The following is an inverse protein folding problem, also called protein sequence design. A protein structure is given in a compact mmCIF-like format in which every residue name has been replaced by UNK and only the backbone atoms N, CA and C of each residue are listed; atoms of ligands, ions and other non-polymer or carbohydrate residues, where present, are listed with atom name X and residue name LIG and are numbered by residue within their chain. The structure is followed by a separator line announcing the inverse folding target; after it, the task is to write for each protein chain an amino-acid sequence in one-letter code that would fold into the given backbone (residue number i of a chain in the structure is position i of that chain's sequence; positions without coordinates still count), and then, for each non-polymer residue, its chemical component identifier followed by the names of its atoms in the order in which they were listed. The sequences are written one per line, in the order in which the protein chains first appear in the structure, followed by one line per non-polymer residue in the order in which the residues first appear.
data_IF_107001897566
#
_entry.id   IF_107001897566
#
_cell.length_a   1.000
_cell.length_b   1.000
_cell.length_c   1.000
_cell.angle_alpha   90.00
_cell.angle_beta   90.00
_cell.angle_gamma   90.00
#
_symmetry.space_group_name_H-M   'P 1'
#
loop_
_entity.id
_entity.type
_entity.pdbx_description
1 polymer ?
#
# COMPACT_ATOMS: atom_id res chain seq x y z
N UNK A 1 42.73 -19.96 -13.53
CA UNK A 1 41.53 -19.56 -13.99
C UNK A 1 40.45 -21.20 -13.78
N UNK A 2 39.65 -21.18 -12.68
CA UNK A 2 38.73 -22.15 -12.72
C UNK A 2 37.87 -21.98 -14.16
N UNK A 3 38.43 -23.55 -14.31
CA UNK A 3 37.82 -23.98 -16.17
C UNK A 3 36.22 -24.24 -15.99
N UNK A 4 35.82 -24.24 -15.19
CA UNK A 4 34.11 -24.87 -15.13
C UNK A 4 33.56 -23.99 -14.24
N UNK A 5 32.68 -23.11 -15.48
CA UNK A 5 31.63 -22.13 -15.35
C UNK A 5 30.09 -21.98 -13.95
N UNK A 6 29.87 -21.63 -13.58
CA UNK A 6 29.30 -21.88 -12.19
C UNK A 6 27.88 -22.29 -12.67
N UNK A 7 27.22 -23.44 -12.05
CA UNK A 7 25.98 -23.79 -12.33
C UNK A 7 24.83 -22.65 -12.15
N UNK A 8 24.19 -22.86 -13.44
CA UNK A 8 22.98 -21.35 -13.01
C UNK A 8 21.76 -22.31 -12.04
N UNK A 9 20.80 -21.37 -11.42
CA UNK A 9 19.68 -21.59 -10.92
C UNK A 9 18.87 -23.08 -11.12
N UNK A 10 18.39 -23.16 -12.47
CA UNK A 10 17.40 -24.25 -12.70
C UNK A 10 18.36 -25.46 -12.59
N UNK A 11 19.84 -24.92 -12.80
CA UNK A 11 20.49 -26.58 -12.78
C UNK A 11 20.70 -27.24 -11.01
N UNK A 12 20.89 -25.86 -10.27
CA UNK A 12 21.05 -26.16 -8.75
C UNK A 12 19.49 -26.64 -8.30
N UNK A 13 18.49 -26.46 -8.87
CA UNK A 13 17.12 -26.57 -8.42
C UNK A 13 16.74 -27.87 -8.74
N UNK A 14 17.76 -28.42 -9.93
CA UNK A 14 17.48 -29.82 -10.18
C UNK A 14 17.67 -31.01 -9.18
N UNK A 15 16.22 -32.12 -8.77
CA UNK A 15 16.05 -33.03 -7.51
C UNK A 15 14.83 -32.26 -6.56
N UNK A 16 15.08 -31.16 -6.31
CA UNK A 16 14.40 -29.76 -5.84
C UNK A 16 13.28 -29.53 -6.53
N UNK A 17 13.34 -27.72 -5.75
CA UNK A 17 12.46 -26.72 -6.37
C UNK A 17 12.86 -25.51 -6.50
N UNK A 18 12.04 -25.27 -7.73
CA UNK A 18 12.43 -23.76 -8.35
C UNK A 18 11.49 -22.61 -8.21
N UNK A 19 11.98 -21.74 -7.10
CA UNK A 19 10.96 -20.49 -7.08
C UNK A 19 11.03 -19.18 -7.79
N UNK A 20 10.31 -18.90 -8.46
CA UNK A 20 10.54 -17.43 -9.26
C UNK A 20 9.14 -16.52 -9.00
N UNK A 21 10.50 -15.26 -8.22
CA UNK A 21 9.53 -14.09 -8.08
C UNK A 21 9.15 -13.34 -8.43
N UNK A 22 8.36 -13.02 -9.17
CA UNK A 22 8.08 -12.02 -10.60
C UNK A 22 7.65 -12.07 -11.49
N UNK A 23 7.94 -13.72 -11.90
CA UNK A 23 7.83 -14.03 -13.51
C UNK A 23 7.37 -13.46 -14.54
N UNK A 24 6.17 -12.10 -14.40
CA UNK A 24 6.03 -11.47 -15.61
C UNK A 24 7.32 -10.37 -16.12
N UNK A 25 8.53 -9.98 -15.42
CA UNK A 25 9.32 -9.52 -15.23
C UNK A 25 10.22 -9.91 -16.09
N UNK A 26 10.31 -11.03 -16.64
CA UNK A 26 10.48 -11.85 -17.72
C UNK A 26 10.96 -11.24 -18.62
N UNK A 27 12.28 -11.12 -19.87
CA UNK A 27 11.71 -10.66 -21.32
C UNK A 27 11.27 -12.10 -21.83
N UNK A 28 11.21 -11.98 -23.16
CA UNK A 28 10.18 -12.82 -23.78
C UNK A 28 11.18 -13.61 -24.07
N UNK A 29 12.70 -13.70 -24.34
CA UNK A 29 13.62 -14.57 -24.48
C UNK A 29 13.52 -15.80 -23.22
N UNK A 30 13.90 -14.80 -22.19
CA UNK A 30 13.74 -15.83 -20.85
C UNK A 30 12.57 -16.27 -20.85
N UNK A 31 11.47 -16.28 -21.53
CA UNK A 31 10.58 -17.40 -21.28
C UNK A 31 10.52 -18.38 -21.91
N UNK A 32 10.88 -17.56 -23.48
CA UNK A 32 11.28 -18.79 -24.26
C UNK A 32 12.38 -20.40 -23.91
N UNK A 33 13.08 -19.83 -23.53
CA UNK A 33 14.11 -20.09 -22.33
C UNK A 33 13.68 -21.59 -21.25
N UNK A 34 12.88 -20.79 -20.59
CA UNK A 34 12.10 -21.41 -19.00
C UNK A 34 10.82 -21.97 -19.93
N UNK A 35 10.38 -22.29 -20.97
CA UNK A 35 9.43 -22.95 -21.71
C UNK A 35 10.14 -23.76 -22.04
N UNK A 36 11.16 -23.88 -22.90
CA UNK A 36 12.25 -24.76 -23.15
C UNK A 36 12.80 -25.28 -21.81
N UNK A 37 13.16 -25.07 -21.19
CA UNK A 37 13.31 -26.35 -19.97
C UNK A 37 12.19 -26.95 -18.97
N UNK A 38 10.89 -26.49 -18.88
CA UNK A 38 9.67 -26.95 -18.47
C UNK A 38 9.03 -28.33 -19.46
N UNK A 39 9.63 -28.31 -20.81
CA UNK A 39 9.07 -28.83 -21.96
C UNK A 39 10.64 -30.05 -21.88
N UNK A 40 11.49 -29.81 -22.44
CA UNK A 40 12.50 -30.89 -22.55
C UNK A 40 13.03 -30.97 -21.26
N UNK A 41 13.24 -31.14 -20.72
CA UNK A 41 13.20 -31.49 -19.38
C UNK A 41 15.02 -30.96 -19.24
N UNK A 42 15.85 -30.12 -20.07
CA UNK A 42 17.11 -29.82 -20.48
C UNK A 42 17.12 -28.53 -20.72
N UNK A 43 19.14 -27.82 -20.25
CA UNK A 43 19.25 -26.72 -20.41
C UNK A 43 20.83 -26.72 -21.05
N UNK A 44 20.72 -25.55 -21.67
CA UNK A 44 22.24 -25.38 -22.14
C UNK A 44 22.97 -23.99 -21.11
N UNK A 45 23.75 -24.32 -21.21
CA UNK A 45 24.75 -23.08 -20.01
C UNK A 45 25.55 -22.28 -21.30
N UNK A 46 25.50 -21.02 -21.00
CA UNK A 46 25.51 -20.32 -22.01
C UNK A 46 27.37 -20.32 -22.54
N UNK A 47 27.48 -20.02 -23.75
CA UNK A 47 28.29 -21.12 -24.49
C UNK A 47 28.92 -22.46 -24.17
N UNK A 48 28.39 -23.34 -23.97
CA UNK A 48 28.62 -24.26 -23.71
C UNK A 48 27.68 -25.23 -24.92
N UNK A 49 28.37 -26.32 -25.42
CA UNK A 49 27.75 -27.02 -26.68
C UNK A 49 27.10 -28.29 -26.44
N UNK A 50 26.74 -28.32 -24.95
CA UNK A 50 26.43 -29.83 -24.05
C UNK A 50 25.17 -29.30 -23.38
N UNK A 51 23.81 -30.50 -23.95
CA UNK A 51 22.84 -30.12 -22.82
C UNK A 51 22.79 -30.69 -21.51
N UNK A 52 22.12 -30.34 -20.54
CA UNK A 52 22.34 -31.19 -19.33
C UNK A 52 20.52 -31.32 -18.88
N UNK A 53 20.04 -32.50 -18.91
CA UNK A 53 18.72 -32.96 -17.88
C UNK A 53 18.97 -32.14 -16.88
N UNK A 54 17.61 -31.42 -16.43
CA UNK A 54 17.11 -31.09 -14.79
C UNK A 54 15.69 -31.65 -14.84
N UNK A 55 15.32 -31.87 -13.55
CA UNK A 55 14.30 -32.09 -12.86
C UNK A 55 13.84 -31.36 -11.75
N UNK A 56 12.86 -30.33 -11.91
CA UNK A 56 12.27 -29.30 -10.87
C UNK A 56 10.76 -29.50 -10.71
N UNK A 57 10.94 -29.41 -9.32
CA UNK A 57 9.34 -28.83 -8.95
C UNK A 57 9.76 -27.25 -9.37
N UNK A 58 8.42 -26.88 -10.30
CA UNK A 58 8.40 -25.02 -10.07
C UNK A 58 7.32 -24.44 -9.88
N UNK A 59 7.57 -23.27 -9.16
CA UNK A 59 6.73 -22.74 -8.46
C UNK A 59 7.20 -21.27 -8.70
N UNK A 60 5.66 -20.08 -9.67
CA UNK A 60 6.13 -18.97 -9.69
C UNK A 60 4.93 -18.22 -9.10
N UNK A 61 5.54 -16.95 -9.01
CA UNK A 61 4.68 -15.67 -8.18
C UNK A 61 5.11 -14.47 -9.33
N UNK A 62 3.63 -13.86 -8.89
CA UNK A 62 3.17 -12.76 -9.74
C UNK A 62 2.67 -11.81 -9.32
N UNK A 63 2.90 -10.40 -9.39
CA UNK A 63 1.61 -9.24 -8.82
C UNK A 63 0.89 -8.63 -10.03
N UNK A 64 0.86 -9.19 -10.74
CA UNK A 64 0.18 -8.70 -12.25
C UNK A 64 -0.74 -9.67 -12.75
N UNK A 65 -1.60 -9.46 -13.48
CA UNK A 65 -2.54 -10.19 -14.35
C UNK A 65 -1.64 -10.85 -15.60
N UNK A 66 -1.75 -12.08 -15.51
CA UNK A 66 -0.53 -12.43 -16.62
C UNK A 66 -1.17 -12.98 -17.71
N UNK A 67 -2.95 -13.02 -17.74
CA UNK A 67 -4.00 -13.15 -19.11
C UNK A 67 -4.05 -11.55 -19.71
N UNK A 68 -3.90 -10.81 -19.20
CA UNK A 68 -3.50 -9.01 -19.62
C UNK A 68 -2.14 -8.84 -20.44
N UNK A 69 -1.16 -9.72 -19.56
CA UNK A 69 0.51 -9.75 -20.14
C UNK A 69 0.17 -10.49 -21.78
N UNK A 70 -0.49 -11.42 -21.78
CA UNK A 70 -0.83 -12.81 -22.88
C UNK A 70 -0.77 -11.65 -23.96
N UNK A 71 -2.03 -11.05 -23.70
CA UNK A 71 -3.52 -10.02 -24.61
C UNK A 71 -2.26 -9.31 -25.40
N UNK A 72 -1.86 -8.15 -24.33
CA UNK A 72 -0.80 -7.61 -24.55
C UNK A 72 0.78 -7.73 -25.39
N UNK A 73 0.76 -8.96 -25.84
CA UNK A 73 1.96 -9.51 -26.30
C UNK A 73 3.26 -9.48 -25.58
N UNK A 74 3.23 -8.82 -24.30
CA UNK A 74 4.53 -9.07 -23.22
C UNK A 74 4.63 -10.22 -22.58
N UNK A 75 3.68 -11.17 -23.00
CA UNK A 75 3.49 -12.90 -21.98
C UNK A 75 3.64 -13.99 -22.84
N UNK A 76 4.26 -14.96 -23.34
CA UNK A 76 3.79 -15.88 -24.14
C UNK A 76 2.98 -17.09 -23.47
N UNK A 77 1.46 -17.14 -24.29
CA UNK A 77 0.60 -18.02 -24.14
C UNK A 77 1.16 -19.28 -23.56
N UNK A 78 1.78 -20.12 -25.04
CA UNK A 78 2.60 -21.37 -24.10
C UNK A 78 2.81 -21.40 -22.94
N UNK A 79 3.92 -20.19 -22.69
CA UNK A 79 4.35 -20.31 -21.17
C UNK A 79 3.45 -20.28 -20.17
N UNK A 80 2.08 -19.20 -20.34
CA UNK A 80 1.36 -19.17 -19.23
C UNK A 80 0.27 -20.40 -19.19
N UNK A 81 0.41 -21.30 -19.97
CA UNK A 81 -0.50 -22.44 -20.11
C UNK A 81 0.00 -23.81 -19.50
N UNK A 82 1.56 -23.56 -18.98
CA UNK A 82 2.58 -24.09 -18.37
C UNK A 82 2.71 -23.77 -17.08
N UNK A 83 3.02 -22.77 -16.94
CA UNK A 83 2.97 -21.75 -15.42
C UNK A 83 1.53 -22.42 -14.27
N UNK A 84 0.11 -21.91 -15.39
CA UNK A 84 -0.99 -21.84 -14.30
C UNK A 84 -1.99 -23.20 -14.03
N UNK A 85 -1.46 -24.07 -14.18
CA UNK A 85 -1.58 -25.62 -13.36
C UNK A 85 -2.28 -24.90 -12.34
N UNK A 86 -2.07 -25.37 -11.31
CA UNK A 86 -2.62 -24.80 -10.31
C UNK A 86 -2.38 -23.64 -9.81
N UNK A 87 -3.69 -22.52 -9.67
CA UNK A 87 -3.21 -20.97 -9.32
C UNK A 87 -4.06 -21.53 -7.87
N UNK A 88 -2.66 -20.13 -7.53
CA UNK A 88 -3.03 -20.19 -5.96
C UNK A 88 -3.21 -18.38 -5.70
N UNK A 89 -4.30 -17.92 -5.22
CA UNK A 89 -4.94 -16.39 -5.71
C UNK A 89 -4.29 -16.20 -3.85
N UNK A 90 -3.24 -15.20 -4.04
CA UNK A 90 -2.99 -14.48 -2.15
C UNK A 90 -3.58 -13.36 -2.11
N UNK A 91 -4.88 -13.77 -1.28
CA UNK A 91 -5.53 -12.66 -1.06
C UNK A 91 -5.29 -11.32 -0.18
N UNK A 92 -5.39 -9.95 -0.89
CA UNK A 92 -5.00 -8.52 0.09
C UNK A 92 -4.99 -8.74 1.46
N UNK A 93 -4.63 -7.68 2.35
CA UNK A 93 -4.81 -8.12 3.28
C UNK A 93 -6.44 -7.06 3.85
N UNK A 94 -6.81 -6.77 3.10
CA UNK A 94 -8.15 -5.75 3.41
C UNK A 94 -9.29 -7.00 3.29
N UNK A 95 -9.02 -8.10 2.78
CA UNK A 95 -10.07 -9.35 3.04
C UNK A 95 -10.04 -10.30 3.75
N UNK A 96 -8.41 -10.38 4.48
CA UNK A 96 -8.06 -11.19 5.71
C UNK A 96 -8.32 -10.86 7.15
N UNK A 97 -8.83 -9.17 7.27
CA UNK A 97 -8.51 -8.79 8.67
C UNK A 97 -8.63 -9.15 9.70
N UNK A 98 -9.59 -10.86 9.48
CA UNK A 98 -9.65 -11.84 10.76
C UNK A 98 -8.32 -12.12 11.35
N UNK A 99 -7.13 -12.22 10.28
CA UNK A 99 -6.30 -12.68 10.73
C UNK A 99 -5.20 -11.51 11.48
N UNK A 100 -5.95 -10.06 11.16
CA UNK A 100 -4.84 -9.06 11.65
C UNK A 100 -4.10 -8.86 12.66
N UNK A 101 -5.42 -8.90 13.95
CA UNK A 101 -4.98 -8.99 15.26
C UNK A 101 -3.61 -10.37 15.31
N UNK A 102 -3.43 -11.33 14.56
CA UNK A 102 -2.74 -12.30 15.12
C UNK A 102 -1.39 -11.78 14.23
N UNK A 103 -1.69 -11.27 13.03
CA UNK A 103 -0.64 -10.90 12.50
C UNK A 103 0.65 -9.44 13.09
N UNK A 104 -0.78 -8.66 13.95
CA UNK A 104 -0.20 -7.68 14.52
C UNK A 104 1.00 -8.08 15.81
N UNK A 105 0.26 -9.12 16.37
CA UNK A 105 0.94 -9.47 17.34
C UNK A 105 2.40 -10.27 17.22
N UNK A 106 2.30 -11.12 15.94
CA UNK A 106 3.45 -11.58 15.82
C UNK A 106 4.45 -10.77 14.68
N UNK A 107 4.26 -9.47 13.64
CA UNK A 107 4.97 -8.84 13.80
C UNK A 107 5.82 -7.50 14.35
N UNK A 108 4.96 -7.68 15.78
CA UNK A 108 5.06 -6.37 16.55
C UNK A 108 6.25 -7.28 17.54
N UNK A 109 6.21 -8.59 17.85
CA UNK A 109 7.22 -9.55 19.10
C UNK A 109 8.47 -9.24 17.99
N UNK A 110 8.76 -9.70 16.64
CA UNK A 110 9.75 -9.74 15.84
C UNK A 110 10.37 -8.66 15.93
N UNK A 111 9.87 -7.39 15.99
CA UNK A 111 10.23 -6.09 15.64
C UNK A 111 10.78 -5.56 17.47
N UNK A 112 10.30 -5.89 18.32
CA UNK A 112 10.74 -5.93 19.49
C UNK A 112 11.83 -6.48 20.16
N UNK A 113 11.89 -8.16 19.19
CA UNK A 113 13.01 -8.54 19.51
C UNK A 113 14.45 -8.05 18.75
N UNK A 114 14.00 -7.68 17.71
CA UNK A 114 15.17 -7.10 16.51
C UNK A 114 15.46 -5.68 17.14
N UNK A 115 14.94 -4.84 17.73
CA UNK A 115 15.41 -3.66 18.49
C UNK A 115 15.64 -3.61 19.90
N UNK A 116 16.11 -4.73 20.22
CA UNK A 116 16.16 -4.64 21.74
C UNK A 116 15.16 -4.70 23.11
N UNK A 117 14.02 -5.15 22.53
CA UNK A 117 12.67 -5.60 23.17
C UNK A 117 12.09 -4.10 24.00
N UNK A 118 10.76 -4.24 24.59
CA UNK A 118 10.42 -3.68 25.80
C UNK A 118 8.96 -2.57 25.45
N UNK A 119 8.68 -2.82 24.39
CA UNK A 119 7.80 -1.58 24.00
C UNK A 119 6.52 -2.69 23.77
N UNK A 120 5.54 -2.18 24.15
CA UNK A 120 4.13 -2.52 24.03
C UNK A 120 3.09 -1.86 23.16
N UNK A 121 2.15 -2.48 22.63
CA UNK A 121 1.20 -1.57 21.65
C UNK A 121 -0.13 -1.83 22.65
N UNK A 122 -0.16 -0.32 22.41
CA UNK A 122 -1.68 -0.38 23.45
C UNK A 122 -2.84 -0.76 22.83
N UNK A 123 -4.17 -1.06 23.26
CA UNK A 123 -4.98 -1.48 22.93
C UNK A 123 -5.86 -0.61 21.66
N UNK A 124 -5.83 0.85 21.75
CA UNK A 124 -6.33 1.99 21.14
C UNK A 124 -5.77 2.03 19.82
N UNK A 125 -4.24 1.84 19.72
CA UNK A 125 -3.58 1.44 18.77
C UNK A 125 -3.87 0.29 17.46
N UNK A 126 -3.90 -0.71 18.58
CA UNK A 126 -4.79 -2.11 17.67
C UNK A 126 -5.70 -1.67 17.10
N UNK A 127 -6.97 -1.40 17.88
CA UNK A 127 -7.87 -0.95 17.00
C UNK A 127 -7.88 0.30 15.96
N UNK A 128 -7.03 0.97 16.20
CA UNK A 128 -6.74 1.70 14.52
C UNK A 128 -6.21 1.31 14.00
N UNK A 129 -5.10 -0.03 14.19
CA UNK A 129 -5.46 -0.59 12.72
C UNK A 129 -5.92 -1.33 12.47
N UNK A 130 -6.65 -1.93 13.48
CA UNK A 130 -8.04 -2.84 12.83
C UNK A 130 -9.02 -2.19 11.66
N UNK A 131 -8.82 -0.83 12.39
CA UNK A 131 -10.27 -0.01 11.80
C UNK A 131 -9.68 0.64 10.16
N UNK A 132 -8.71 0.27 9.84
CA UNK A 132 -8.06 0.98 8.69
C UNK A 132 -7.64 -0.43 7.00
N UNK A 133 -8.35 0.12 6.34
CA UNK A 133 -8.45 -0.36 5.14
C UNK A 133 -7.38 -1.13 4.15
N UNK A 134 -6.31 -0.93 4.81
CA UNK A 134 -5.28 -1.56 4.28
C UNK A 134 -4.90 -1.85 3.00
N UNK A 135 -5.00 -0.95 1.69
CA UNK A 135 -4.51 -1.13 0.56
C UNK A 135 -3.77 -2.53 -0.06
N UNK A 136 -2.20 -2.46 0.77
CA UNK A 136 -1.61 -3.01 0.26
C UNK A 136 -1.37 -4.48 1.28
N UNK A 137 -0.11 -5.06 1.02
CA UNK A 137 -0.03 -6.07 1.92
C UNK A 137 0.84 -6.35 3.39
N UNK A 138 1.08 -7.23 3.68
CA UNK A 138 1.74 -7.42 5.20
C UNK A 138 3.07 -6.68 5.24
N UNK A 139 3.33 -6.43 4.21
CA UNK A 139 4.72 -5.63 4.17
C UNK A 139 4.66 -4.25 4.19
N UNK A 140 3.39 -3.94 4.11
CA UNK A 140 2.89 -2.38 4.66
C UNK A 140 2.43 -2.56 6.00
N UNK A 141 1.83 -3.38 6.57
CA UNK A 141 1.73 -3.51 8.14
C UNK A 141 3.15 -3.73 8.63
N UNK A 142 3.74 -4.28 8.39
CA UNK A 142 5.29 -4.55 9.11
C UNK A 142 6.14 -3.17 8.80
N UNK A 143 5.76 -2.52 7.50
CA UNK A 143 6.72 -1.14 7.30
C UNK A 143 5.73 -0.16 8.61
N UNK A 144 4.68 0.26 9.10
CA UNK A 144 4.10 0.98 9.45
C UNK A 144 4.11 0.06 11.29
N UNK A 145 4.28 -1.18 11.46
CA UNK A 145 4.75 -1.19 12.99
C UNK A 145 6.40 -0.81 13.32
N UNK A 146 7.25 -1.22 11.85
CA UNK A 146 8.02 -0.48 12.40
C UNK A 146 8.77 0.78 12.69
N UNK A 147 7.92 1.69 12.11
CA UNK A 147 8.17 2.52 11.59
C UNK A 147 7.83 3.66 13.19
N UNK A 148 6.59 2.99 13.80
CA UNK A 148 5.92 3.40 14.87
C UNK A 148 7.05 2.74 16.04
N UNK A 149 7.39 1.81 15.98
CA UNK A 149 8.41 0.98 17.16
C UNK A 149 9.44 2.38 17.24
N UNK A 150 10.25 2.76 15.90
CA UNK A 150 11.38 3.35 16.05
C UNK A 150 11.00 4.74 16.41
N UNK A 151 9.71 5.85 16.18
CA UNK A 151 9.72 6.90 15.79
C UNK A 151 9.21 7.20 17.33
N UNK A 152 8.30 6.05 17.88
CA UNK A 152 7.69 6.49 19.28
C UNK A 152 8.90 6.30 20.36
N UNK A 153 8.81 7.15 21.98
CA UNK A 153 9.57 7.05 22.59
C UNK A 153 8.89 6.45 23.87
N UNK A 154 9.22 5.77 24.69
CA UNK A 154 9.02 4.77 25.58
C UNK A 154 8.20 3.42 25.72
N UNK A 155 7.83 2.54 26.47
CA UNK A 155 7.96 1.64 26.80
C UNK A 155 6.32 0.99 26.47
N UNK A 156 5.44 2.33 26.40
CA UNK A 156 4.04 1.92 25.28
C UNK A 156 3.65 2.87 24.47
N UNK A 157 3.11 2.12 23.23
CA UNK A 157 2.75 2.88 21.98
C UNK A 157 1.26 2.99 21.96
N UNK A 158 0.70 4.46 22.36
CA UNK A 158 -0.84 4.46 22.18
C UNK A 158 -1.02 5.37 20.75
N UNK A 159 -0.49 5.96 20.82
CA UNK A 159 -0.74 7.74 20.04
C UNK A 159 -1.39 7.39 18.40
N UNK A 160 -2.79 7.23 18.73
CA UNK A 160 -3.27 7.63 17.40
C UNK A 160 -2.84 8.33 16.75
N UNK A 161 -2.69 9.73 17.14
CA UNK A 161 -1.87 10.62 16.14
C UNK A 161 -0.35 10.55 15.29
N UNK A 162 0.11 9.37 15.96
CA UNK A 162 1.20 9.11 14.70
C UNK A 162 0.96 7.95 13.80
N UNK A 163 -0.05 7.14 13.92
CA UNK A 163 -0.64 6.23 12.92
C UNK A 163 -1.43 7.45 11.55
N UNK A 164 -1.94 8.19 12.44
CA UNK A 164 -2.75 9.01 10.59
C UNK A 164 -1.66 9.69 10.06
N UNK A 165 -0.91 10.27 10.93
CA UNK A 165 0.57 10.57 9.63
C UNK A 165 1.01 9.96 8.87
N UNK A 166 1.34 8.38 9.75
CA UNK A 166 1.48 7.74 8.92
C UNK A 166 1.25 6.89 7.74
N UNK A 167 -0.37 6.64 8.10
CA UNK A 167 -1.24 6.54 7.23
C UNK A 167 -2.03 7.09 5.70
N UNK A 168 -1.59 8.71 6.09
CA UNK A 168 -2.07 9.63 5.24
C UNK A 168 -1.21 9.86 4.11
N UNK A 169 0.63 9.44 4.59
CA UNK A 169 1.68 9.57 3.80
C UNK A 169 1.85 8.14 2.77
N UNK A 170 1.03 7.19 3.44
CA UNK A 170 1.01 6.00 2.40
C UNK A 170 0.21 5.71 1.83
N UNK A 171 -1.35 6.52 1.65
CA UNK A 171 -1.92 6.52 0.49
C UNK A 171 -0.94 6.50 -0.74
N UNK A 172 -1.49 5.45 -1.55
CA UNK A 172 -1.49 5.49 -2.99
C UNK A 172 -2.13 6.70 -3.96
N UNK A 173 -1.75 7.47 -5.04
CA UNK A 173 -2.81 8.39 -5.44
C UNK A 173 -4.02 8.02 -5.64
N UNK A 174 -5.04 8.15 -5.26
CA UNK A 174 -6.58 7.74 -5.20
C UNK A 174 -6.62 7.54 -6.74
N UNK A 175 -6.60 5.75 -6.58
CA UNK A 175 -7.43 5.62 -7.96
C UNK A 175 -8.67 6.40 -8.17
N UNK A 176 -9.01 7.07 -9.39
CA UNK A 176 -10.36 7.39 -9.89
C UNK A 176 -11.58 6.60 -9.45
N UNK A 177 -12.36 7.08 -8.06
CA UNK A 177 -13.96 6.96 -8.32
C UNK A 177 -14.20 6.93 -9.23
N UNK A 178 -14.19 5.78 -9.69
CA UNK A 178 -15.59 5.50 -11.46
C UNK A 178 -16.92 5.86 -9.75
N UNK A 179 -17.58 6.71 -10.92
CA UNK A 179 -18.89 6.88 -10.78
C UNK A 179 -20.24 6.86 -9.57
N UNK A 180 -20.48 8.44 -9.31
CA UNK A 180 -21.88 9.04 -9.89
C UNK A 180 -21.46 10.12 -10.20
N UNK A 181 -22.60 10.54 -11.44
CA UNK A 181 -22.01 11.88 -12.17
C UNK A 181 -23.16 13.06 -10.86
N UNK A 182 -22.18 13.52 -10.49
CA UNK A 182 -22.43 14.98 -10.10
C UNK A 182 -21.96 16.00 -11.44
N UNK A 183 -22.98 17.27 -12.02
CA UNK A 183 -22.59 17.88 -13.09
C UNK A 183 -21.54 18.69 -12.97
N UNK A 184 -20.45 18.88 -14.21
CA UNK A 184 -19.86 19.92 -13.94
C UNK A 184 -20.17 21.35 -13.65
N UNK A 185 -19.94 21.30 -12.39
CA UNK A 185 -20.40 22.80 -12.04
C UNK A 185 -19.04 23.96 -11.65
N UNK A 186 -18.78 24.64 -12.51
CA UNK A 186 -17.97 25.45 -12.13
C UNK A 186 -17.45 25.64 -10.66
N UNK A 187 -15.91 25.48 -10.38
CA UNK A 187 -15.23 25.80 -8.92
C UNK A 187 -15.83 27.31 -8.60
N UNK A 188 -16.59 27.27 -7.66
CA UNK A 188 -16.73 28.41 -6.99
C UNK A 188 -16.14 29.69 -7.25
N UNK A 189 -16.43 30.68 -7.64
CA UNK A 189 -15.39 31.63 -7.49
C UNK A 189 -14.99 32.30 -6.08
N UNK A 190 -13.47 32.43 -5.51
CA UNK A 190 -12.82 32.76 -4.45
C UNK A 190 -13.91 33.33 -3.26
N UNK A 191 -14.10 34.92 -3.92
CA UNK A 191 -15.43 35.52 -3.45
C UNK A 191 -16.11 35.07 -2.75
N UNK A 192 -17.07 33.56 -3.39
CA UNK A 192 -18.57 33.37 -2.62
C UNK A 192 -18.19 32.51 -1.82
N UNK A 193 -16.62 31.74 -1.87
CA UNK A 193 -16.50 30.88 -0.95
C UNK A 193 -16.24 31.18 0.51
N UNK A 194 -15.00 32.38 0.04
CA UNK A 194 -14.73 33.14 1.38
C UNK A 194 -16.28 34.20 2.03
N UNK A 195 -16.94 34.39 1.51
CA UNK A 195 -18.09 35.14 1.87
C UNK A 195 -19.19 33.95 2.46
N UNK A 196 -19.01 32.45 2.13
CA UNK A 196 -20.23 31.90 2.96
C UNK A 196 -19.15 31.06 4.15
N UNK A 197 -18.13 30.99 4.03
CA UNK A 197 -17.01 30.20 5.25
C UNK A 197 -17.16 31.87 6.31
N UNK A 198 -17.41 32.87 5.76
CA UNK A 198 -17.52 34.06 6.99
C UNK A 198 -18.76 34.24 7.47
N UNK A 199 -19.74 34.20 6.54
CA UNK A 199 -21.02 33.88 7.39
C UNK A 199 -21.30 32.60 8.22
N UNK A 200 -20.45 31.78 8.06
CA UNK A 200 -20.91 30.35 8.96
C UNK A 200 -19.93 30.80 10.10
N UNK A 201 -18.63 31.43 10.06
CA UNK A 201 -17.79 31.93 11.51
C UNK A 201 -19.10 32.88 12.40
N UNK A 202 -19.67 34.41 11.64
CA UNK A 202 -20.28 34.96 12.15
C UNK A 202 -21.75 34.80 13.03
N UNK A 203 -22.48 33.52 12.17
CA UNK A 203 -23.71 32.89 13.10
C UNK A 203 -22.57 32.25 13.90
N UNK A 204 -21.86 31.03 13.90
CA UNK A 204 -21.19 30.54 15.07
C UNK A 204 -20.95 31.29 16.44
N UNK A 205 -20.41 32.24 15.89
CA UNK A 205 -20.08 33.58 17.01
C UNK A 205 -21.33 34.03 17.96
N UNK A 206 -22.43 34.08 16.89
CA UNK A 206 -23.48 34.85 17.41
C UNK A 206 -24.50 34.04 18.20
N UNK A 207 -24.29 32.57 17.50
CA UNK A 207 -25.08 31.71 18.97
C UNK A 207 -24.31 31.57 20.46
N UNK A 208 -22.62 31.49 20.03
CA UNK A 208 -21.98 31.37 21.32
C UNK A 208 -21.75 32.55 22.41
N UNK A 209 -21.91 33.69 21.94
CA UNK A 209 -21.70 35.04 22.51
C UNK A 209 -23.00 36.14 22.70
N UNK A 210 -23.44 36.72 23.29
CA UNK A 210 -24.30 37.52 23.82
C UNK A 210 -23.58 38.29 23.38
N UNK A 211 -22.86 38.99 23.06
CA UNK A 211 -22.31 40.56 22.51
C UNK A 211 -21.16 40.60 21.40
N UNK A 212 -21.57 41.16 20.45
CA UNK A 212 -20.70 41.90 19.62
C UNK A 212 -19.16 41.91 19.84
N UNK A 213 -18.76 42.32 21.32
CA UNK A 213 -17.43 42.53 21.63
C UNK A 213 -17.30 41.21 21.90
N UNK A 214 -17.81 40.67 22.70
CA UNK A 214 -17.23 38.70 22.56
C UNK A 214 -17.01 38.23 21.02
N UNK A 215 -17.87 38.60 20.28
CA UNK A 215 -17.78 37.95 19.19
C UNK A 215 -16.48 38.51 18.44
N UNK A 216 -15.97 39.46 18.71
CA UNK A 216 -15.06 40.60 18.03
C UNK A 216 -13.57 39.54 18.88
N UNK A 217 -13.85 39.51 19.71
CA UNK A 217 -12.95 38.66 20.74
C UNK A 217 -12.29 37.11 20.29
N UNK A 218 -13.50 36.40 20.16
CA UNK A 218 -13.69 35.04 19.52
C UNK A 218 -12.91 35.05 18.32
N UNK A 219 -13.47 36.01 16.82
CA UNK A 219 -13.01 36.20 15.61
C UNK A 219 -11.63 36.53 15.08
N UNK A 220 -10.93 37.06 16.64
CA UNK A 220 -9.93 38.21 16.15
C UNK A 220 -9.52 39.23 15.48
N UNK A 221 -10.99 39.59 15.66
CA UNK A 221 -11.05 41.39 14.39
C UNK A 221 -11.24 41.93 15.56
N UNK A 222 -11.47 43.80 14.99
CA UNK A 222 -12.12 44.63 16.17
C UNK A 222 -13.52 44.67 15.83
N UNK A 223 -14.60 44.97 16.93
CA UNK A 223 -15.91 45.18 16.97
C UNK A 223 -16.48 45.57 15.86
N UNK A 224 -15.92 47.22 15.26
CA UNK A 224 -16.70 47.76 13.96
C UNK A 224 -16.40 46.74 12.53
N UNK A 225 -15.40 45.58 12.94
CA UNK A 225 -15.77 44.77 11.75
C UNK A 225 -16.59 43.83 11.54
N UNK A 226 -16.56 43.32 12.97
CA UNK A 226 -17.89 42.40 12.84
C UNK A 226 -19.26 42.88 12.85
N UNK A 227 -19.48 44.18 13.21
CA UNK A 227 -20.81 44.90 12.99
C UNK A 227 -20.88 44.98 11.58
N UNK A 228 -19.61 45.44 10.94
CA UNK A 228 -20.12 45.86 9.37
C UNK A 228 -20.44 44.38 8.56
N UNK A 229 -19.49 43.41 9.10
CA UNK A 229 -19.70 41.81 8.40
C UNK A 229 -21.07 41.07 8.92
N UNK A 230 -21.53 41.60 9.87
CA UNK A 230 -22.84 40.90 10.13
C UNK A 230 -24.08 41.72 9.31
N UNK A 231 -24.05 43.03 9.60
CA UNK A 231 -24.60 43.88 8.45
C UNK A 231 -24.71 43.69 6.97
N UNK A 232 -23.57 43.08 6.54
CA UNK A 232 -23.20 42.75 5.21
C UNK A 232 -24.06 41.35 4.94
N UNK A 233 -23.67 40.58 5.79
CA UNK A 233 -23.98 38.91 5.30
C UNK A 233 -25.86 39.29 5.94
N UNK A 234 -26.59 39.98 6.41
CA UNK A 234 -27.95 40.36 6.60
C UNK A 234 -28.35 39.42 7.74
N UNK A 235 -27.36 39.54 9.05
CA UNK A 235 -27.49 38.65 10.55
C UNK A 235 -26.98 39.59 11.70
#
# INVERSE_FOLDING_TARGET
ARQKGKAGLIEEASGGTLFLDEISEASLDVQAKLLKALEDRRIMRVGATRERSVDFRLVAATNVDLEARVESGQFRPDLYYRLNVVPIIIPPLRQRQKDLPSLIDHLWAKIDKRYGGGKVLESSLIESLLRYHWPGNVRELENVLERLYVTETGPRIGSDRAIRGLLSGMAAPPLPEASAPAPEGRAEPLPKVLARVERQLLQDAQKRHSSTYEMAASLGISQPSVVRKLRKHGL
#
